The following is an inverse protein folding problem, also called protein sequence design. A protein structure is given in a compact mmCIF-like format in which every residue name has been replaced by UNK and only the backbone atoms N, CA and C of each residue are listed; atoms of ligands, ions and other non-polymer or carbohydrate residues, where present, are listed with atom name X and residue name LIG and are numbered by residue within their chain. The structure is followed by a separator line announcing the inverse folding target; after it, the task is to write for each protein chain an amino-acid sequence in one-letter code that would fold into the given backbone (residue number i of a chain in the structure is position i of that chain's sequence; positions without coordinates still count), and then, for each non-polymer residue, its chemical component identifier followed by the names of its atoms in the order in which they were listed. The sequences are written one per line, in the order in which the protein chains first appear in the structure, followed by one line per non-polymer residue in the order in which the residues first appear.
data_IF_165519264836
#
_entry.id   IF_165519264836
#
_cell.length_a   1.000
_cell.length_b   1.000
_cell.length_c   1.000
_cell.angle_alpha   90.00
_cell.angle_beta   90.00
_cell.angle_gamma   90.00
#
_symmetry.space_group_name_H-M   'P 1'
#
loop_
_entity.id
_entity.type
_entity.pdbx_description
1 polymer ?
#
# COMPACT_ATOMS: atom_id res chain seq x y z
N UNK A 1 -11.25 -3.35 8.96
CA UNK A 1 -9.92 -2.91 10.50
C UNK A 1 -8.89 -4.87 10.46
N UNK A 2 -8.06 -4.65 10.23
CA UNK A 2 -6.98 -6.01 10.57
C UNK A 2 -7.36 -6.29 12.11
N UNK A 3 -7.12 -7.85 11.93
CA UNK A 3 -7.71 -8.61 13.02
C UNK A 3 -6.82 -8.05 14.00
N UNK A 4 -5.71 -7.85 14.45
CA UNK A 4 -4.47 -7.44 15.89
C UNK A 4 -5.59 -6.05 16.37
N UNK A 5 -5.93 -4.82 15.48
CA UNK A 5 -6.69 -3.74 15.84
C UNK A 5 -8.02 -4.04 16.70
N UNK A 6 -8.79 -5.11 16.02
CA UNK A 6 -9.89 -5.36 16.06
C UNK A 6 -10.16 -5.44 17.53
N UNK A 7 -11.37 -4.69 18.28
CA UNK A 7 -11.85 -5.20 19.62
C UNK A 7 -12.48 -6.23 20.26
N UNK A 8 -12.58 -7.17 19.60
CA UNK A 8 -12.70 -8.59 19.60
C UNK A 8 -11.04 -9.24 19.84
N UNK A 9 -10.59 -8.77 19.46
CA UNK A 9 -9.33 -9.45 19.61
C UNK A 9 -8.18 -9.26 21.03
N UNK A 10 -8.32 -7.76 21.38
CA UNK A 10 -8.08 -7.32 22.69
C UNK A 10 -6.52 -7.32 22.86
N UNK A 11 -5.71 -7.24 21.60
CA UNK A 11 -4.42 -7.71 21.62
C UNK A 11 -3.73 -6.00 21.61
N UNK A 12 -4.52 -5.27 20.62
CA UNK A 12 -4.19 -3.83 20.65
C UNK A 12 -4.29 -3.14 22.02
N UNK A 13 -5.74 -3.38 22.47
CA UNK A 13 -5.76 -2.55 23.88
C UNK A 13 -5.42 -3.00 25.36
N UNK A 14 -4.96 -4.36 25.14
CA UNK A 14 -4.09 -4.91 26.42
C UNK A 14 -2.44 -4.14 26.50
N UNK A 15 -1.95 -4.19 25.15
CA UNK A 15 -0.77 -3.91 24.95
C UNK A 15 -0.73 -2.02 25.20
N UNK A 16 -1.71 -1.10 24.99
CA UNK A 16 -1.64 -0.02 24.50
C UNK A 16 -1.80 0.51 26.32
N UNK A 17 -2.92 -0.28 27.17
CA UNK A 17 -3.17 -0.24 28.11
C UNK A 17 -2.23 -0.15 29.23
N UNK A 18 -0.82 -1.56 28.91
CA UNK A 18 0.52 -1.50 29.76
C UNK A 18 1.60 -0.13 29.56
N UNK A 19 0.91 0.84 28.44
CA UNK A 19 2.12 1.70 27.76
C UNK A 19 1.71 3.33 28.42
N UNK A 20 0.20 3.53 29.27
CA UNK A 20 -0.45 4.57 29.36
C UNK A 20 -0.40 4.71 30.41
N UNK A 21 -0.52 5.53 31.66
CA UNK A 21 -0.46 6.04 32.66
C UNK A 21 -2.27 5.80 32.87
N UNK A 22 -2.48 5.15 34.04
CA UNK A 22 -3.58 4.82 34.46
C UNK A 22 -4.65 6.18 34.50
N UNK A 23 -3.99 6.93 35.06
CA UNK A 23 -4.85 8.49 34.84
C UNK A 23 -4.76 9.27 33.75
N UNK A 24 -4.22 8.71 32.80
CA UNK A 24 -4.28 9.43 31.17
C UNK A 24 -5.87 9.22 30.94
N UNK A 25 -6.30 10.99 30.64
CA UNK A 25 -7.64 10.68 29.76
C UNK A 25 -7.91 9.99 28.30
N UNK A 26 -6.51 9.15 27.98
CA UNK A 26 -6.32 9.34 26.85
C UNK A 26 -7.88 8.22 26.12
N UNK A 27 -8.32 8.19 25.17
CA UNK A 27 -9.32 7.20 24.22
C UNK A 27 -8.67 6.27 23.42
N UNK A 28 -8.58 5.07 24.12
CA UNK A 28 -8.35 3.79 23.13
C UNK A 28 -8.79 3.61 21.79
N UNK A 29 -9.91 4.04 21.50
CA UNK A 29 -10.29 4.26 20.29
C UNK A 29 -9.63 5.10 19.85
N UNK A 30 -9.20 6.03 19.62
CA UNK A 30 -8.41 7.49 19.22
C UNK A 30 -7.42 6.45 18.82
N UNK A 31 -6.65 5.37 19.84
CA UNK A 31 -5.38 5.00 19.56
C UNK A 31 -5.60 4.19 18.24
N UNK A 32 -6.27 3.28 18.48
CA UNK A 32 -6.86 2.48 17.42
C UNK A 32 -7.11 3.19 15.90
N UNK A 33 -7.99 3.76 16.14
CA UNK A 33 -8.00 5.04 14.76
C UNK A 33 -7.07 5.03 14.48
N UNK A 34 -5.99 6.05 14.91
CA UNK A 34 -4.69 5.98 14.71
C UNK A 34 -3.67 5.10 14.35
N UNK A 35 -3.75 3.90 14.80
CA UNK A 35 -2.92 2.70 14.61
C UNK A 35 -3.46 1.90 12.71
N UNK A 36 -5.05 2.32 12.64
CA UNK A 36 -5.47 1.73 11.53
C UNK A 36 -5.09 2.89 10.56
N UNK A 37 -4.78 4.29 10.42
CA UNK A 37 -4.36 5.18 9.54
C UNK A 37 -3.29 4.39 9.46
N UNK A 38 -2.14 4.14 10.59
CA UNK A 38 -0.81 3.88 10.05
C UNK A 38 -0.53 2.45 8.99
N UNK A 39 -1.28 1.56 9.51
CA UNK A 39 -1.90 0.34 8.60
C UNK A 39 -1.76 0.79 7.80
N UNK A 40 -3.35 1.84 7.51
CA UNK A 40 -3.72 1.59 5.93
C UNK A 40 -3.02 2.27 4.90
N UNK A 41 -2.05 3.19 5.65
CA UNK A 41 -0.63 3.90 5.03
C UNK A 41 0.08 3.13 4.74
N UNK A 42 0.69 2.39 5.15
CA UNK A 42 1.67 1.30 4.79
C UNK A 42 1.25 0.29 3.69
N UNK A 43 0.07 -0.31 3.80
CA UNK A 43 -0.42 -1.35 3.15
C UNK A 43 -0.27 -0.58 1.48
N UNK A 44 -0.93 1.06 1.51
CA UNK A 44 -1.29 1.47 0.33
C UNK A 44 0.31 1.68 -0.12
N UNK A 45 0.98 2.43 0.76
CA UNK A 45 2.19 2.47 -0.08
C UNK A 45 3.46 1.33 -0.38
N UNK A 46 3.03 -0.31 -0.01
CA UNK A 46 3.42 -1.23 -0.67
C UNK A 46 2.67 -1.78 -2.12
N UNK A 47 1.22 -1.31 -1.85
CA UNK A 47 0.29 -2.13 -3.53
C UNK A 47 0.83 -0.56 -4.28
N UNK A 48 1.31 0.77 -3.89
CA UNK A 48 2.34 1.43 -4.89
C UNK A 48 3.22 1.13 -5.08
N UNK A 49 4.18 0.38 -4.36
CA UNK A 49 5.19 0.57 -4.93
C UNK A 49 5.25 -1.10 -5.98
N UNK A 50 4.65 -1.97 -5.37
CA UNK A 50 4.20 -3.38 -6.14
C UNK A 50 3.86 -3.32 -7.70
N UNK A 51 2.74 -2.12 -7.61
CA UNK A 51 2.03 -2.07 -9.57
C UNK A 51 3.46 -1.07 -9.60
N UNK A 52 4.27 -0.60 -9.20
CA UNK A 52 5.26 0.68 -9.74
C UNK A 52 6.67 -0.85 -10.30
N UNK A 53 6.75 -1.37 -9.70
CA UNK A 53 7.52 -2.69 -10.18
C UNK A 53 6.87 -3.24 -11.40
N UNK A 54 5.28 -3.45 -11.41
CA UNK A 54 4.84 -4.23 -12.91
C UNK A 54 4.84 -2.68 -13.98
N UNK A 55 5.11 -1.52 -13.43
CA UNK A 55 4.72 -0.93 -14.76
C UNK A 55 5.98 -1.07 -15.28
N UNK A 56 7.68 -0.94 -14.27
CA UNK A 56 8.73 -1.14 -14.59
C UNK A 56 8.90 -2.27 -15.38
N UNK A 57 8.57 -3.58 -15.18
CA UNK A 57 8.58 -4.89 -15.71
C UNK A 57 7.81 -4.79 -17.14
N UNK A 58 6.44 -4.06 -17.40
CA UNK A 58 5.67 -3.76 -18.76
C UNK A 58 6.49 -3.06 -19.61
N UNK A 59 7.19 -1.82 -19.06
CA UNK A 59 8.27 -1.27 -20.20
C UNK A 59 9.94 -1.78 -20.09
N UNK A 60 9.97 -3.05 -19.85
CA UNK A 60 11.43 -3.98 -19.55
C UNK A 60 12.80 -3.29 -19.13
N UNK A 61 12.32 -2.57 -18.05
CA UNK A 61 13.17 -1.39 -17.16
C UNK A 61 13.48 -2.21 -15.96
N UNK A 62 12.99 -3.66 -15.58
CA UNK A 62 13.75 -3.91 -14.72
C UNK A 62 14.79 -4.67 -15.09
N UNK A 63 14.80 -5.09 -16.45
CA UNK A 63 16.39 -5.97 -16.55
C UNK A 63 17.35 -5.16 -17.42
N UNK A 64 17.44 -4.08 -16.92
CA UNK A 64 18.81 -3.00 -17.68
C UNK A 64 19.75 -3.04 -16.76
N UNK A 65 19.70 -3.68 -16.09
CA UNK A 65 21.14 -3.58 -14.54
C UNK A 65 22.01 -4.19 -14.99
N UNK A 66 22.33 -5.27 -16.15
CA UNK A 66 23.62 -5.29 -16.87
C UNK A 66 24.07 -4.97 -17.80
N UNK A 67 25.22 -4.42 -17.83
CA UNK A 67 25.63 -3.03 -18.53
C UNK A 67 26.59 -3.62 -20.07
N UNK A 68 26.54 -5.09 -19.78
CA UNK A 68 27.64 -6.24 -20.15
C UNK A 68 26.67 -6.82 -21.76
N UNK A 69 25.31 -6.97 -21.45
CA UNK A 69 24.50 -7.38 -22.46
C UNK A 69 23.83 -6.26 -23.64
N UNK A 70 25.19 -5.90 -24.35
CA UNK A 70 25.18 -4.89 -25.74
C UNK A 70 24.16 -6.27 -26.78
N UNK A 71 23.28 -7.06 -26.60
CA UNK A 71 22.87 -7.52 -27.32
C UNK A 71 21.55 -7.01 -27.79
N UNK A 72 21.18 -6.28 -29.10
CA UNK A 72 20.26 -5.98 -29.49
C UNK A 72 18.74 -6.32 -29.01
N UNK A 73 18.34 -7.37 -28.31
CA UNK A 73 17.43 -7.84 -27.79
C UNK A 73 16.22 -6.98 -27.76
N UNK A 74 15.04 -6.69 -28.27
CA UNK A 74 13.82 -6.47 -28.03
C UNK A 74 13.80 -5.74 -26.40
N UNK A 75 13.73 -4.91 -26.00
CA UNK A 75 12.86 -4.76 -24.73
C UNK A 75 11.79 -5.42 -24.85
N UNK A 76 11.45 -6.51 -24.42
CA UNK A 76 10.75 -7.71 -24.23
C UNK A 76 9.46 -6.73 -23.35
N UNK A 77 8.77 -5.91 -23.23
CA UNK A 77 7.50 -5.54 -22.69
C UNK A 77 6.78 -6.46 -21.72
N UNK A 78 6.98 -7.10 -20.64
CA UNK A 78 6.75 -8.12 -20.04
C UNK A 78 5.51 -7.45 -18.87
N UNK A 79 4.35 -7.68 -19.26
CA UNK A 79 3.04 -7.26 -18.22
C UNK A 79 2.90 -8.64 -17.59
N UNK A 80 2.68 -8.38 -16.30
CA UNK A 80 2.35 -9.55 -15.04
C UNK A 80 1.08 -10.29 -15.39
N UNK A 81 1.07 -11.45 -15.29
CA UNK A 81 -0.68 -12.09 -15.44
C UNK A 81 -1.17 -11.53 -13.85
N UNK A 82 -1.06 -10.93 -13.41
CA UNK A 82 -1.49 -10.48 -12.29
C UNK A 82 -1.95 -9.26 -12.90
N UNK A 83 -1.67 -8.50 -13.53
CA UNK A 83 -2.04 -7.19 -14.10
C UNK A 83 -3.12 -7.59 -14.61
N UNK A 84 -2.75 -8.32 -16.10
CA UNK A 84 -4.10 -8.91 -16.96
C UNK A 84 -5.39 -9.66 -16.64
N UNK A 85 -5.29 -10.18 -14.88
CA UNK A 85 -6.29 -10.59 -13.91
C UNK A 85 -6.55 -9.43 -13.63
N UNK A 86 -5.80 -8.24 -13.40
CA UNK A 86 -6.66 -7.45 -12.15
C UNK A 86 -7.33 -6.61 -12.83
N UNK A 87 -7.32 -5.92 -14.32
CA UNK A 87 -8.18 -5.74 -15.29
C UNK A 87 -9.66 -6.39 -15.16
N UNK A 88 -10.57 -5.16 -15.32
CA UNK A 88 -12.15 -6.29 -15.01
C UNK A 88 -12.20 -6.79 -16.16
N UNK A 89 -13.59 -7.91 -15.96
CA UNK A 89 -13.95 -8.81 -17.40
C UNK A 89 -14.21 -7.98 -18.02
N UNK A 90 -14.77 -6.54 -18.26
CA UNK A 90 -15.47 -5.71 -19.54
C UNK A 90 -13.54 -4.93 -19.98
N UNK A 91 -12.59 -4.69 -19.37
CA UNK A 91 -11.45 -4.53 -19.62
C UNK A 91 -10.40 -5.31 -20.34
N UNK A 92 -10.95 -6.48 -19.52
CA UNK A 92 -9.97 -7.90 -20.42
C UNK A 92 -11.14 -8.23 -21.77
N UNK A 93 -12.15 -8.21 -22.04
CA UNK A 93 -12.87 -8.57 -23.30
C UNK A 93 -12.40 -7.34 -24.11
N UNK A 94 -11.90 -5.43 -23.69
CA UNK A 94 -11.37 -4.87 -24.49
C UNK A 94 -10.16 -4.89 -25.38
N UNK A 95 -9.05 -5.57 -24.16
CA UNK A 95 -7.97 -6.36 -25.22
C UNK A 95 -8.79 -7.38 -25.54
N UNK A 96 -9.13 -7.03 -26.63
CA UNK A 96 -9.61 -7.63 -28.10
C UNK A 96 -8.43 -8.23 -28.75
N UNK A 97 -8.82 -9.52 -29.18
CA UNK A 97 -8.25 -10.37 -30.57
C UNK A 97 -8.14 -9.38 -31.73
N UNK A 98 -8.60 -8.36 -32.09
CA UNK A 98 -8.49 -7.18 -32.93
C UNK A 98 -7.39 -6.28 -32.82
N UNK A 99 -6.96 -5.90 -31.10
CA UNK A 99 -6.01 -4.99 -30.89
C UNK A 99 -4.41 -5.55 -31.03
N UNK A 100 -3.71 -4.34 -31.56
CA UNK A 100 -2.02 -4.63 -32.13
C UNK A 100 -1.55 -5.04 -30.50
N UNK A 101 -0.67 -5.32 -30.57
CA UNK A 101 0.20 -5.98 -29.65
C UNK A 101 0.43 -4.32 -28.33
N UNK A 102 0.67 -3.31 -29.74
CA UNK A 102 0.66 -2.50 -29.51
C UNK A 102 0.09 -1.18 -27.92
N UNK A 103 -1.50 -1.46 -29.18
CA UNK A 103 -2.43 -0.97 -27.92
C UNK A 103 -3.07 -1.85 -27.14
N UNK A 104 -2.19 -2.89 -27.06
CA UNK A 104 -2.87 -3.87 -26.12
C UNK A 104 -1.90 -3.62 -24.60
N UNK A 105 -0.55 -3.19 -24.84
CA UNK A 105 0.71 -2.53 -24.35
C UNK A 105 0.30 -1.12 -23.57
N UNK A 106 -0.80 -0.09 -23.64
CA UNK A 106 -0.88 0.83 -24.07
C UNK A 106 -2.23 1.01 -22.88
N UNK A 107 -3.29 0.03 -22.82
CA UNK A 107 -4.15 -0.39 -22.30
C UNK A 107 -3.53 -0.85 -20.46
N UNK A 108 -2.44 -1.65 -20.78
CA UNK A 108 -2.12 -2.53 -19.25
C UNK A 108 -1.44 -1.24 -18.75
N UNK A 109 -0.73 -0.21 -19.78
CA UNK A 109 0.10 0.77 -18.95
C UNK A 109 -1.06 1.58 -18.55
N UNK A 110 -1.91 2.26 -19.31
CA UNK A 110 -3.03 3.40 -18.40
C UNK A 110 -3.58 2.36 -17.17
N UNK A 111 -3.98 1.23 -17.37
CA UNK A 111 -4.46 0.67 -16.35
C UNK A 111 -3.75 0.47 -14.93
N UNK A 112 -2.21 0.59 -15.44
CA UNK A 112 -0.98 0.23 -14.12
C UNK A 112 -1.39 1.84 -13.17
N UNK A 113 -1.37 3.00 -14.47
CA UNK A 113 -1.00 4.25 -13.93
C UNK A 113 -2.59 4.50 -12.88
N UNK A 114 -3.53 4.06 -13.80
CA UNK A 114 -4.79 4.60 -12.70
C UNK A 114 -4.86 4.08 -11.37
N UNK A 115 -4.48 2.70 -11.04
CA UNK A 115 -4.32 2.21 -9.85
C UNK A 115 -3.30 2.78 -8.93
N UNK A 116 -1.92 3.04 -9.83
CA UNK A 116 -0.38 4.29 -9.33
C UNK A 116 -1.69 5.65 -8.73
N UNK A 117 -2.27 6.06 -9.51
CA UNK A 117 -2.66 7.32 -9.06
C UNK A 117 -4.14 7.24 -7.96
N UNK A 118 -4.67 5.90 -7.70
CA UNK A 118 -5.51 5.65 -6.98
C UNK A 118 -4.89 5.59 -5.49
N UNK A 119 -3.73 4.86 -5.60
CA UNK A 119 -3.04 4.51 -4.19
C UNK A 119 -2.41 5.85 -4.03
N UNK A 120 -2.10 6.76 -4.32
CA UNK A 120 -1.18 7.81 -4.27
C UNK A 120 -2.29 8.65 -3.91
N UNK A 121 -3.67 8.96 -3.88
CA UNK A 121 -4.38 9.60 -3.37
C UNK A 121 -4.98 8.92 -2.11
N UNK A 122 -4.83 7.45 -2.22
CA UNK A 122 -4.93 7.08 -0.81
C UNK A 122 -4.02 7.38 0.51
N UNK A 123 -2.58 7.11 -0.16
CA UNK A 123 -1.32 7.40 0.59
C UNK A 123 -1.72 9.11 0.80
N UNK A 124 -2.05 9.86 0.33
CA UNK A 124 -2.40 11.15 0.87
C UNK A 124 -3.08 11.51 1.65
N UNK A 125 -4.55 10.62 1.59
CA UNK A 125 -5.44 11.30 2.32
C UNK A 125 -5.18 10.53 3.98
N UNK A 126 -4.70 9.01 3.75
CA UNK A 126 -3.91 8.47 5.38
C UNK A 126 -2.45 9.43 5.86
N UNK A 127 -2.16 9.72 5.03
CA UNK A 127 -1.10 10.92 5.69
C UNK A 127 -1.55 12.06 6.46
N UNK A 128 -2.59 12.68 5.50
CA UNK A 128 -3.14 13.98 6.35
C UNK A 128 -3.76 13.36 7.40
N UNK A 129 -4.35 12.45 7.41
CA UNK A 129 -5.22 11.67 8.85
C UNK A 129 -4.08 11.47 10.02
N UNK A 130 -3.37 11.21 9.75
CA UNK A 130 -2.16 10.65 10.22
C UNK A 130 -1.82 12.42 11.14
N UNK A 131 -1.58 13.24 10.27
CA UNK A 131 -0.71 14.31 10.74
C UNK A 131 -1.72 15.05 11.43
N UNK A 132 -3.50 15.23 11.33
CA UNK A 132 -4.73 15.63 11.98
C UNK A 132 -4.36 15.01 13.39
N UNK A 133 -4.30 13.64 13.14
CA UNK A 133 -4.37 13.10 14.46
C UNK A 133 -3.33 13.14 15.36
N UNK A 134 -2.04 13.56 14.92
CA UNK A 134 -1.07 13.92 15.46
C UNK A 134 -0.69 15.12 16.30
N UNK A 135 -1.15 16.42 15.39
CA UNK A 135 -1.49 17.31 15.94
C UNK A 135 -2.49 17.35 17.50
N UNK A 136 -3.29 16.77 17.11
CA UNK A 136 -4.81 16.92 18.17
C UNK A 136 -3.78 15.86 19.61
N UNK A 137 -3.10 15.01 19.51
CA UNK A 137 -2.69 14.29 20.48
C UNK A 137 -1.22 14.78 21.03
N UNK A 138 -1.28 16.23 20.65
CA UNK A 138 0.27 16.30 21.40
C UNK A 138 1.07 16.01 22.68
N UNK A 139 -0.03 15.45 23.33
CA UNK A 139 0.55 15.55 24.93
C UNK A 139 1.50 13.78 25.25
N UNK A 140 0.98 13.07 24.30
CA UNK A 140 1.06 11.89 24.51
C UNK A 140 1.75 11.38 23.16
N UNK A 141 1.37 11.91 21.98
CA UNK A 141 1.88 11.62 20.55
C UNK A 141 3.27 10.66 20.79
N UNK A 142 4.13 11.83 21.19
CA UNK A 142 5.41 10.67 21.51
C UNK A 142 5.88 9.73 22.42
N UNK A 143 4.77 9.06 23.77
CA UNK A 143 4.97 8.09 23.94
C UNK A 143 4.50 6.74 23.57
N UNK A 144 3.18 7.37 22.53
CA UNK A 144 2.67 5.90 22.20
C UNK A 144 2.95 5.70 20.69
N UNK A 145 3.79 6.87 19.76
CA UNK A 145 4.02 6.69 18.54
C UNK A 145 4.61 5.46 18.22
N UNK A 146 5.88 5.18 18.78
CA UNK A 146 6.93 4.20 18.48
C UNK A 146 5.93 2.90 19.04
N UNK A 147 5.55 2.52 20.06
CA UNK A 147 4.70 1.54 20.40
C UNK A 147 3.86 1.03 19.23
N UNK A 148 2.75 2.02 18.42
CA UNK A 148 1.71 1.60 17.63
C UNK A 148 2.70 2.00 15.90
N UNK A 149 3.89 2.29 15.95
CA UNK A 149 4.66 1.80 14.66
C UNK A 149 5.13 0.37 15.23
N UNK A 150 5.90 0.04 16.30
CA UNK A 150 6.00 -1.51 16.06
C UNK A 150 4.84 -2.94 16.22
N UNK A 151 3.78 -2.25 16.65
CA UNK A 151 2.58 -3.29 16.85
C UNK A 151 2.44 -3.13 15.18
N UNK A 152 2.39 -2.22 13.93
CA UNK A 152 1.86 -1.76 12.94
C UNK A 152 2.95 -2.95 11.96
N UNK A 153 4.09 -2.62 12.48
CA UNK A 153 5.30 -2.94 11.49
C UNK A 153 5.08 -4.76 11.84
N UNK A 154 4.94 -4.80 12.85
CA UNK A 154 5.13 -6.40 13.27
C UNK A 154 4.00 -7.22 12.89
N UNK A 155 2.71 -6.90 12.69
CA UNK A 155 1.64 -7.09 12.75
C UNK A 155 0.76 -7.10 11.15
N UNK A 156 0.80 -5.69 10.78
CA UNK A 156 0.53 -5.36 9.80
C UNK A 156 1.50 -5.52 8.12
N UNK A 157 2.67 -6.45 8.68
CA UNK A 157 3.40 -6.50 7.69
C UNK A 157 3.41 -8.02 6.83
N UNK A 158 2.21 -9.19 7.74
CA UNK A 158 2.30 -10.17 6.77
C UNK A 158 1.09 -10.42 5.72
N UNK A 159 0.97 -10.56 4.62
CA UNK A 159 -0.21 -10.75 3.57
C UNK A 159 -1.14 -11.64 4.28
N UNK A 160 -2.44 -10.81 3.93
CA UNK A 160 -3.63 -12.00 4.20
C UNK A 160 -3.54 -12.98 2.98
#
# INVERSE_FOLDING_TARGET
MPDYLSVKNQLFDRTIEKLIDKDSSIDIDDLRTFAFFKHELLVYRRLYHLWSLYLQAGRGELLKEDPTNDTKHSLRCYWTTHVKLSMSTSDRRLLSTSMTNEEKHVACESFVHQHLEKYKNKINYYQQQIDEKENNMTHYIDIIKQPIEIIVSKYGGRPI
#
